data_IF_848308911199
#
_entry.id   IF_848308911199
#
_cell.length_a   1.000
_cell.length_b   1.000
_cell.length_c   1.000
_cell.angle_alpha   90.00
_cell.angle_beta   90.00
_cell.angle_gamma   90.00
#
_symmetry.space_group_name_H-M   'P 1'
#
loop_
_entity.id
_entity.type
_entity.pdbx_description
1 polymer ?
#
# COMPACT_ATOMS: atom_id res chain seq x y z
N UNK A 1 8.08 -11.02 17.17
CA UNK A 1 6.68 -11.00 16.14
C UNK A 1 6.34 -9.60 15.27
N UNK A 2 5.69 -10.54 14.53
CA UNK A 2 4.83 -9.01 13.36
C UNK A 2 3.40 -9.73 13.45
N UNK A 3 2.75 -8.79 12.92
CA UNK A 3 1.02 -8.69 12.76
C UNK A 3 0.76 -8.29 11.35
N UNK A 4 -0.47 -8.55 10.67
CA UNK A 4 -0.36 -8.08 9.57
C UNK A 4 -2.09 -8.07 9.41
N UNK A 5 -2.76 -6.53 8.69
CA UNK A 5 -4.03 -6.45 8.18
C UNK A 5 -4.93 -6.05 9.51
N UNK A 6 -4.95 -6.45 10.80
CA UNK A 6 -5.17 -6.16 12.04
C UNK A 6 -5.55 -4.68 11.85
N UNK A 7 -6.99 -4.32 12.06
CA UNK A 7 -7.32 -2.88 12.39
C UNK A 7 -6.27 -2.33 13.88
N UNK A 8 -6.32 -0.88 14.38
CA UNK A 8 -5.69 -0.02 14.65
C UNK A 8 -6.05 -0.96 16.83
N UNK A 9 -7.23 -1.61 16.97
CA UNK A 9 -7.88 -1.66 17.99
C UNK A 9 -7.34 -3.18 18.12
N UNK A 10 -7.38 -3.99 17.26
CA UNK A 10 -6.44 -5.63 17.50
C UNK A 10 -5.21 -5.51 17.59
N UNK A 11 -4.48 -4.24 17.09
CA UNK A 11 -2.88 -4.15 16.93
C UNK A 11 -2.75 -3.84 18.27
N UNK A 12 -3.34 -2.79 19.24
CA UNK A 12 -3.18 -2.73 20.39
C UNK A 12 -3.36 -3.62 21.18
N UNK A 13 -4.24 -4.25 21.14
CA UNK A 13 -4.31 -5.65 22.09
C UNK A 13 -3.82 -6.21 21.98
N UNK A 14 -3.19 -7.00 20.68
CA UNK A 14 -1.87 -7.79 20.20
C UNK A 14 -0.62 -7.25 21.05
N UNK A 15 -0.40 -6.42 20.66
CA UNK A 15 1.15 -5.47 21.21
C UNK A 15 1.06 -5.27 23.32
N UNK A 16 -0.32 -5.21 23.22
CA UNK A 16 -0.50 -5.66 24.83
C UNK A 16 -0.20 -6.75 25.40
N UNK A 17 -0.79 -7.72 24.96
CA UNK A 17 -0.45 -9.64 25.37
C UNK A 17 1.00 -9.74 25.31
N UNK A 18 1.70 -9.35 24.00
CA UNK A 18 3.16 -9.57 23.55
C UNK A 18 3.96 -8.91 24.55
N UNK A 19 3.24 -7.59 25.37
CA UNK A 19 4.45 -7.14 26.10
C UNK A 19 4.14 -7.57 28.02
N UNK A 20 2.87 -8.45 27.73
CA UNK A 20 2.47 -9.28 29.15
C UNK A 20 3.80 -9.95 28.75
N UNK A 21 3.80 -10.65 27.79
CA UNK A 21 4.94 -12.42 27.69
C UNK A 21 5.83 -12.03 27.38
N UNK A 22 6.76 -10.51 27.71
CA UNK A 22 8.23 -10.39 27.34
C UNK A 22 8.66 -10.63 26.27
N UNK A 23 7.68 -10.05 25.15
CA UNK A 23 7.95 -10.56 23.88
C UNK A 23 7.67 -8.87 22.69
N UNK A 24 8.55 -8.76 22.36
CA UNK A 24 8.42 -7.31 21.25
C UNK A 24 7.90 -7.94 20.10
N UNK A 25 6.42 -7.15 19.97
CA UNK A 25 5.96 -6.53 18.95
C UNK A 25 6.43 -5.60 17.81
N UNK A 26 7.01 -6.27 16.78
CA UNK A 26 8.34 -5.69 16.20
C UNK A 26 7.63 -4.71 14.56
N UNK A 27 6.68 -5.14 13.73
CA UNK A 27 6.23 -4.68 12.72
C UNK A 27 5.18 -5.02 12.47
N UNK A 28 4.06 -4.65 11.87
CA UNK A 28 3.44 -4.12 10.93
C UNK A 28 3.02 -4.35 9.46
N UNK A 29 2.09 -5.03 8.98
CA UNK A 29 2.46 -5.13 7.85
C UNK A 29 0.69 -4.78 6.95
N UNK A 30 0.34 -3.64 6.78
CA UNK A 30 -0.56 -3.41 6.21
C UNK A 30 -1.23 -3.34 4.74
N UNK A 31 -1.93 -3.34 4.16
CA UNK A 31 -2.15 -2.98 2.86
C UNK A 31 -2.42 -1.25 2.43
N UNK A 32 -1.38 -0.75 1.80
CA UNK A 32 -1.50 0.57 2.01
C UNK A 32 -1.01 0.99 0.55
N UNK A 33 -1.86 1.51 0.04
CA UNK A 33 -1.48 2.78 -1.78
C UNK A 33 -1.97 4.19 -1.51
N UNK A 34 -1.78 4.82 -2.55
CA UNK A 34 -2.54 6.11 -3.01
C UNK A 34 -3.69 5.77 -3.51
N UNK A 35 -4.55 4.21 -3.41
CA UNK A 35 -5.93 4.24 -3.64
C UNK A 35 -6.28 3.30 -2.72
N UNK A 36 -5.75 2.84 -1.59
CA UNK A 36 -5.90 2.31 -0.36
C UNK A 36 -5.29 2.33 0.53
N UNK A 37 -6.33 3.27 1.11
CA UNK A 37 -5.79 4.46 2.05
C UNK A 37 -6.81 4.14 3.83
N UNK A 38 -7.01 2.82 3.92
CA UNK A 38 -7.46 2.51 4.78
C UNK A 38 -7.11 2.54 6.29
N UNK A 39 -5.59 2.60 6.24
CA UNK A 39 -5.04 2.77 7.75
C UNK A 39 -5.21 4.03 8.44
N UNK A 40 -5.52 5.29 7.14
CA UNK A 40 -5.38 6.44 7.51
C UNK A 40 -6.91 6.39 8.51
N UNK A 41 -7.92 6.45 8.06
CA UNK A 41 -9.34 6.31 8.59
C UNK A 41 -8.92 5.40 10.16
N UNK A 42 -8.61 4.10 10.12
CA UNK A 42 -8.27 3.71 11.39
C UNK A 42 -7.32 4.38 12.47
N UNK A 43 -6.76 5.33 11.76
CA UNK A 43 -5.66 5.87 12.41
C UNK A 43 -4.71 4.42 12.82
N UNK A 44 -4.17 3.52 12.51
CA UNK A 44 -3.38 2.50 12.63
C UNK A 44 -1.73 2.87 12.99
N UNK A 45 -1.21 4.32 11.81
CA UNK A 45 0.08 4.62 12.19
C UNK A 45 0.29 5.17 13.45
N UNK A 46 -0.70 5.81 14.26
CA UNK A 46 -0.77 6.53 15.55
C UNK A 46 -0.63 5.11 16.71
N UNK A 47 -1.40 4.34 16.30
CA UNK A 47 -1.29 3.01 17.06
C UNK A 47 0.06 2.16 17.24
N UNK A 48 0.57 2.51 15.81
CA UNK A 48 1.85 1.64 15.87
C UNK A 48 2.93 2.77 16.53
N UNK A 49 3.13 3.98 16.15
CA UNK A 49 3.99 4.58 17.05
C UNK A 49 3.70 4.37 18.40
N UNK A 50 2.56 4.80 18.98
CA UNK A 50 2.19 4.50 20.32
C UNK A 50 3.21 3.21 21.00
N UNK A 51 2.79 2.11 20.24
CA UNK A 51 3.23 0.54 20.34
C UNK A 51 5.09 0.52 20.44
N UNK A 52 5.19 1.32 19.76
CA UNK A 52 6.77 1.17 19.92
C UNK A 52 7.06 0.45 18.31
N UNK A 53 6.05 -0.12 17.28
CA UNK A 53 5.83 -0.58 16.21
C UNK A 53 6.82 -0.28 14.79
N UNK A 54 7.39 -0.89 13.99
CA UNK A 54 7.55 -0.30 12.25
C UNK A 54 6.52 -0.74 11.73
N UNK A 55 6.33 -0.32 10.76
CA UNK A 55 5.46 -0.36 9.69
C UNK A 55 5.71 -0.74 7.85
N UNK A 56 5.41 -1.95 7.55
CA UNK A 56 6.00 -2.01 6.34
C UNK A 56 4.74 -2.27 5.44
N UNK A 57 4.16 -0.95 4.38
CA UNK A 57 2.89 -1.61 4.02
C UNK A 57 3.54 -2.59 2.52
N UNK A 58 2.19 -3.18 2.20
CA UNK A 58 2.21 -4.37 1.29
C UNK A 58 1.26 -3.85 0.61
N UNK A 59 1.21 -4.13 -1.26
CA UNK A 59 1.04 -3.84 -2.71
C UNK A 59 0.76 -1.81 -2.56
N UNK A 60 2.27 -1.67 -2.37
CA UNK A 60 2.11 -0.09 -2.57
C UNK A 60 1.87 0.20 -4.30
N UNK A 61 1.91 -0.64 -5.35
CA UNK A 61 1.82 -0.33 -6.58
C UNK A 61 0.47 -0.70 -6.52
N UNK A 62 -0.83 -1.19 -5.71
CA UNK A 62 -1.71 -1.42 -6.02
C UNK A 62 -1.79 -2.43 -7.05
N UNK A 63 -0.99 -4.04 -7.22
CA UNK A 63 -0.51 -4.94 -8.06
C UNK A 63 -0.51 -4.24 -9.22
N UNK A 64 0.19 -3.05 -9.27
CA UNK A 64 0.49 -2.83 -11.01
C UNK A 64 -0.43 -1.56 -11.44
N UNK A 65 -1.61 -1.55 -10.88
CA UNK A 65 -2.54 0.17 -10.94
C UNK A 65 -1.47 1.09 -10.89
N UNK A 66 -0.76 1.28 -9.85
CA UNK A 66 0.31 2.85 -9.96
C UNK A 66 1.32 2.48 -10.18
N UNK A 67 1.30 1.92 -11.87
CA UNK A 67 2.32 1.50 -12.74
C UNK A 67 2.02 2.42 -14.66
N UNK A 68 3.10 2.66 -14.88
CA UNK A 68 2.37 2.85 -17.06
C UNK A 68 1.41 2.10 -17.77
N UNK A 69 1.37 0.65 -16.81
CA UNK A 69 0.50 -0.55 -17.47
C UNK A 69 -0.51 -0.58 -17.96
N UNK A 70 -1.60 0.29 -17.09
CA UNK A 70 -2.80 0.75 -17.47
C UNK A 70 -3.26 1.69 -17.54
N UNK A 71 -2.34 2.60 -17.59
CA UNK A 71 -2.56 4.51 -18.49
C UNK A 71 -3.33 4.41 -19.63
N UNK A 72 -3.21 3.20 -20.89
CA UNK A 72 -4.71 3.47 -21.93
C UNK A 72 -5.73 2.47 -21.87
N UNK A 73 -6.11 2.13 -20.47
CA UNK A 73 -6.62 1.14 -20.11
C UNK A 73 -6.28 -1.04 -20.18
N UNK A 74 -7.31 -1.70 -20.17
CA UNK A 74 -6.71 -3.09 -19.97
C UNK A 74 -6.28 -3.49 -21.49
N UNK A 75 -4.85 -3.47 -21.64
CA UNK A 75 -4.52 -4.13 -22.75
C UNK A 75 -4.83 -5.81 -22.59
N UNK A 76 -5.17 -6.35 -24.22
CA UNK A 76 -6.05 -7.45 -24.15
C UNK A 76 -4.83 -8.76 -24.31
N UNK A 77 -5.28 -10.04 -23.47
CA UNK A 77 -4.45 -10.56 -23.15
C UNK A 77 -3.40 -10.25 -21.83
N UNK A 78 -3.96 -8.94 -21.10
CA UNK A 78 -2.94 -8.84 -20.28
C UNK A 78 -3.71 -9.82 -18.44
N UNK A 79 -2.22 -9.78 -17.40
CA UNK A 79 -2.81 -10.17 -16.35
C UNK A 79 -4.35 -10.00 -15.56
N UNK A 80 -4.71 -8.82 -15.95
CA UNK A 80 -5.82 -8.67 -15.95
C UNK A 80 -7.24 -9.19 -16.34
N UNK A 81 -6.73 -9.89 -17.40
CA UNK A 81 -8.08 -10.28 -18.22
C UNK A 81 -7.83 -11.94 -17.64
N UNK A 82 -6.70 -12.40 -17.11
CA UNK A 82 -6.60 -14.07 -16.80
C UNK A 82 -7.36 -14.17 -15.60
N UNK A 83 -7.85 -13.25 -14.76
CA UNK A 83 -8.53 -13.25 -13.55
C UNK A 83 -7.49 -14.04 -11.97
N UNK A 84 -6.45 -13.94 -12.28
CA UNK A 84 -5.61 -14.53 -11.25
C UNK A 84 -5.10 -13.94 -10.38
N UNK A 85 -5.31 -12.26 -10.45
CA UNK A 85 -4.80 -11.22 -9.44
C UNK A 85 -5.54 -9.64 -9.15
N UNK A 86 -5.80 -9.04 -10.32
CA UNK A 86 -6.42 -7.64 -10.60
C UNK A 86 -8.01 -7.88 -10.87
N UNK A 87 -9.04 -7.66 -10.03
CA UNK A 87 -10.76 -7.45 -10.12
C UNK A 87 -10.41 -6.55 -11.58
N UNK A 88 -11.31 -7.01 -13.03
CA UNK A 88 -11.51 -6.34 -13.54
C UNK A 88 -12.03 -4.96 -13.37
N UNK A 89 -13.50 -4.95 -12.54
CA UNK A 89 -13.64 -3.99 -12.17
C UNK A 89 -13.57 -2.68 -12.13
N UNK A 90 -12.09 -3.21 -10.88
CA UNK A 90 -11.21 -2.31 -10.61
C UNK A 90 -10.53 -0.90 -11.41
N UNK A 91 -10.98 -1.00 -13.32
CA UNK A 91 -10.33 -0.85 -14.36
C UNK A 91 -11.78 0.17 -14.58
N UNK A 92 -12.52 0.69 -14.36
CA UNK A 92 -13.23 1.79 -14.77
C UNK A 92 -12.77 2.86 -15.44
N UNK A 93 -13.19 3.97 -16.13
CA UNK A 93 -12.95 5.11 -16.85
C UNK A 93 -12.41 6.06 -16.29
N UNK A 94 -13.33 6.10 -15.07
CA UNK A 94 -12.86 6.99 -13.77
C UNK A 94 -11.60 6.75 -12.95
N UNK A 95 -11.29 5.20 -13.01
CA UNK A 95 -10.04 5.05 -12.49
C UNK A 95 -8.71 5.09 -13.01
N UNK A 96 -9.04 5.12 -14.34
CA UNK A 96 -8.04 5.29 -15.62
C UNK A 96 -7.33 6.46 -15.51
N UNK A 97 -8.28 7.59 -16.00
CA UNK A 97 -8.59 8.96 -15.40
C UNK A 97 -7.87 9.28 -14.07
N UNK A 98 -8.19 8.96 -12.99
CA UNK A 98 -7.32 9.19 -11.65
C UNK A 98 -6.14 8.66 -12.22
N UNK A 99 -5.57 7.45 -12.97
CA UNK A 99 -4.25 7.14 -12.92
C UNK A 99 -3.31 7.81 -13.59
N UNK A 100 -4.05 8.44 -14.87
CA UNK A 100 -3.52 9.63 -15.82
C UNK A 100 -3.07 10.93 -15.08
N UNK A 101 -4.32 11.37 -14.08
CA UNK A 101 -3.80 12.59 -13.66
C UNK A 101 -2.61 11.88 -12.07
N UNK A 102 -2.18 11.32 -11.67
CA UNK A 102 -1.44 11.06 -11.10
C UNK A 102 0.18 10.78 -11.57
N UNK A 103 -0.49 10.32 -12.85
CA UNK A 103 1.05 10.21 -13.96
C UNK A 103 1.21 11.49 -14.67
N UNK A 104 0.77 12.70 -14.28
CA UNK A 104 1.33 13.56 -14.95
C UNK A 104 1.71 14.27 -14.08
N UNK A 105 1.63 14.22 -12.61
CA UNK A 105 2.18 14.87 -11.33
C UNK A 105 3.31 14.16 -11.48
N UNK A 106 3.38 12.64 -11.29
CA UNK A 106 4.96 12.04 -11.51
C UNK A 106 5.54 12.80 -12.67
N UNK A 107 4.92 12.77 -14.06
CA UNK A 107 5.96 13.34 -14.92
C UNK A 107 6.32 14.93 -14.70
N UNK A 108 5.79 15.47 -14.11
CA UNK A 108 6.29 17.00 -13.59
C UNK A 108 7.39 17.17 -12.19
N UNK A 109 7.26 15.80 -11.72
CA UNK A 109 8.55 15.60 -10.77
C UNK A 109 9.80 14.96 -11.29
N UNK A 110 9.28 14.22 -12.56
CA UNK A 110 10.65 13.45 -13.24
C UNK A 110 10.62 12.39 -12.92
N UNK A 111 9.74 11.57 -12.03
CA UNK A 111 9.05 10.55 -11.79
C UNK A 111 8.98 9.51 -12.76
N UNK A 112 8.51 8.53 -13.02
CA UNK A 112 7.49 7.66 -12.64
C UNK A 112 6.53 7.63 -12.31
N UNK A 113 5.36 6.89 -12.62
CA UNK A 113 3.94 6.74 -12.06
C UNK A 113 4.59 5.71 -10.17
N UNK A 114 5.01 4.67 -10.75
CA UNK A 114 5.50 4.22 -10.09
C UNK A 114 6.61 4.33 -8.69
N UNK A 115 7.09 5.27 -8.75
CA UNK A 115 8.43 6.24 -8.48
C UNK A 115 7.84 6.81 -7.51
N UNK A 116 6.83 7.56 -8.07
CA UNK A 116 5.97 8.78 -7.05
C UNK A 116 4.89 7.59 -5.99
N UNK A 117 4.32 6.58 -6.99
CA UNK A 117 3.51 5.98 -5.67
C UNK A 117 4.30 5.41 -4.69
N UNK A 118 5.58 4.55 -4.62
CA UNK A 118 6.54 3.92 -3.86
C UNK A 118 7.12 5.49 -3.16
N UNK A 119 7.34 6.88 -3.26
CA UNK A 119 7.58 7.99 -2.91
C UNK A 119 6.31 8.82 -1.79
N UNK A 120 5.35 8.38 -2.15
CA UNK A 120 4.14 8.69 -1.33
C UNK A 120 4.04 7.75 -0.38
N UNK A 121 4.24 6.52 -0.25
CA UNK A 121 3.94 5.40 0.79
C UNK A 121 5.20 5.71 1.72
N UNK A 122 6.32 5.96 1.23
CA UNK A 122 7.18 6.48 2.21
C UNK A 122 7.40 7.57 3.04
N UNK A 123 6.32 8.65 2.87
CA UNK A 123 6.21 10.13 2.79
C UNK A 123 6.20 10.24 4.49
N UNK A 124 5.57 9.40 4.87
CA UNK A 124 5.34 9.54 6.50
C UNK A 124 6.50 9.02 7.57
N UNK A 125 7.04 9.66 8.10
CA UNK A 125 8.51 9.16 9.38
C UNK A 125 7.83 7.78 9.51
N UNK A 126 6.99 7.49 10.11
CA UNK A 126 6.59 6.07 11.02
C UNK A 126 6.34 5.30 9.31
N UNK A 127 6.58 5.20 8.84
CA UNK A 127 6.54 4.26 7.69
C UNK A 127 8.10 3.91 7.50
N UNK A 128 8.03 2.30 7.80
CA UNK A 128 9.52 2.24 8.15
C UNK A 128 10.24 1.22 6.38
N UNK A 129 9.10 1.01 5.89
CA UNK A 129 9.42 0.30 4.49
C UNK A 129 8.64 0.00 3.84
N UNK A 130 8.60 0.08 2.58
CA UNK A 130 7.20 -0.50 1.38
C UNK A 130 7.67 -1.60 0.84
N UNK A 131 6.90 -2.51 0.58
CA UNK A 131 7.12 -4.07 0.29
C UNK A 131 6.76 -3.99 -1.22
N UNK A 132 8.15 -4.04 -2.38
CA UNK A 132 7.24 -4.34 -3.51
C UNK A 132 7.71 -5.82 -4.01
N UNK A 133 6.63 -6.01 -5.64
CA UNK A 133 6.64 -7.19 -6.09
C UNK A 133 7.21 -6.98 -7.46
N UNK A 134 8.34 -7.56 -8.26
CA UNK A 134 9.01 -7.67 -9.38
C UNK A 134 8.69 -8.88 -10.19
N UNK A 135 8.63 -8.76 -11.67
CA UNK A 135 8.06 -9.96 -12.16
C UNK A 135 9.02 -9.87 -13.57
N UNK A 136 10.18 -9.38 -14.32
CA UNK A 136 10.78 -8.95 -14.81
C UNK A 136 10.60 -10.00 -16.66
#
# INVERSE_FOLDING_TARGET
VGVSSYTAEQTAEAAGLLKEMGVPALIHQPSYSMINRWIEDDGLLDTLEAAGMGCISFVPLAQGLLTNKYLKGIPEGSRATQGKSLDPGLLSDEVVRRLNGLNDIARGRGQSLAQLAIAWVLRDSRMTSALIGASN
#
